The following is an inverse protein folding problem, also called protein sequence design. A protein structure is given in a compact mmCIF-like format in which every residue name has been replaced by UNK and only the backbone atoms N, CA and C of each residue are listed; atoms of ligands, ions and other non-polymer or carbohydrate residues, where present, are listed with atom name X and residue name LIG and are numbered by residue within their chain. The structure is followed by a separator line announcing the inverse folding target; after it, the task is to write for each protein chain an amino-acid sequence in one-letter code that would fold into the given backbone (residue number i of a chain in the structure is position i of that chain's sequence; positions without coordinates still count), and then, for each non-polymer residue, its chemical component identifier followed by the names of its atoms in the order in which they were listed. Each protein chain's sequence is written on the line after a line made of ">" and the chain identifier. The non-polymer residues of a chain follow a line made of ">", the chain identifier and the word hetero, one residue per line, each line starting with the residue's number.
data_IF_949347419900
#
_entry.id   IF_949347419900
#
_cell.length_a   1.000
_cell.length_b   1.000
_cell.length_c   1.000
_cell.angle_alpha   90.00
_cell.angle_beta   90.00
_cell.angle_gamma   90.00
#
_symmetry.space_group_name_H-M   'P 1'
#
loop_
_entity.id
_entity.type
_entity.pdbx_description
1 polymer ?
#
# COMPACT_ATOMS: atom_id res chain seq x y z
N UNK A 1 9.59 10.46 -7.96
CA UNK A 1 9.00 9.36 -8.73
C UNK A 1 7.58 10.36 -9.20
N UNK A 2 6.83 10.08 -7.80
CA UNK A 2 4.44 10.63 -8.20
C UNK A 2 4.62 11.81 -8.48
N UNK A 3 5.66 12.85 -8.44
CA UNK A 3 5.17 14.43 -8.55
C UNK A 3 5.94 14.27 -9.45
N UNK A 4 5.90 15.73 -9.95
CA UNK A 4 6.05 16.31 -11.17
C UNK A 4 7.26 17.24 -10.49
N UNK A 5 8.71 16.61 -11.40
CA UNK A 5 9.45 17.08 -11.14
C UNK A 5 10.18 18.64 -12.18
N UNK A 6 9.43 18.92 -12.88
CA UNK A 6 9.36 20.12 -14.08
C UNK A 6 8.13 21.05 -13.89
N UNK A 7 8.83 22.45 -13.72
CA UNK A 7 7.77 23.80 -13.75
C UNK A 7 6.49 23.38 -14.53
N UNK A 8 6.40 22.81 -15.74
CA UNK A 8 5.29 22.48 -16.17
C UNK A 8 4.32 21.77 -16.01
N UNK A 9 4.74 20.70 -15.50
CA UNK A 9 3.90 19.67 -14.61
C UNK A 9 3.46 20.52 -13.31
N UNK A 10 4.03 21.11 -12.43
CA UNK A 10 4.38 21.48 -11.57
C UNK A 10 2.79 22.50 -11.49
N UNK A 11 2.68 23.33 -12.63
CA UNK A 11 1.95 24.48 -13.04
C UNK A 11 0.35 24.00 -13.39
N UNK A 12 0.43 22.62 -14.58
CA UNK A 12 -0.91 21.60 -14.37
C UNK A 12 -1.42 21.55 -13.26
N UNK A 13 -0.70 20.75 -12.46
CA UNK A 13 -1.05 20.11 -11.02
C UNK A 13 -1.76 21.36 -10.24
N UNK A 14 -1.48 22.47 -10.13
CA UNK A 14 -1.78 23.79 -9.62
C UNK A 14 -3.67 24.14 -10.14
N UNK A 15 -3.28 24.01 -11.43
CA UNK A 15 -4.07 24.38 -12.33
C UNK A 15 -5.46 23.64 -11.93
N UNK A 16 -5.26 21.72 -11.77
CA UNK A 16 -6.55 21.00 -11.52
C UNK A 16 -6.77 21.49 -10.00
N UNK A 17 -5.46 21.40 -9.46
CA UNK A 17 -5.83 21.36 -7.94
C UNK A 17 -6.69 22.55 -7.44
N UNK A 18 -6.89 23.39 -8.52
CA UNK A 18 -7.00 24.56 -7.56
C UNK A 18 -6.61 25.50 -6.91
N UNK A 19 -4.84 25.19 -6.26
CA UNK A 19 -4.36 25.84 -5.69
C UNK A 19 -2.94 26.35 -6.58
N UNK A 20 -2.00 27.44 -5.65
CA UNK A 20 -1.16 27.97 -5.94
C UNK A 20 0.19 27.04 -6.03
N UNK A 21 0.67 27.70 -7.72
CA UNK A 21 1.84 27.11 -8.03
C UNK A 21 2.74 26.99 -6.90
N UNK A 22 3.18 28.04 -6.02
CA UNK A 22 3.61 28.41 -5.13
C UNK A 22 3.39 26.95 -3.82
N UNK A 23 2.36 26.65 -3.68
CA UNK A 23 2.26 25.90 -2.71
C UNK A 23 2.41 23.96 -2.99
N UNK A 24 2.18 24.10 -4.92
CA UNK A 24 2.86 23.14 -5.03
C UNK A 24 4.27 22.73 -5.01
N UNK A 25 4.68 23.74 -5.41
CA UNK A 25 6.39 23.85 -5.06
C UNK A 25 7.02 23.47 -4.14
N UNK A 26 6.55 23.96 -2.86
CA UNK A 26 6.88 23.64 -1.80
C UNK A 26 6.32 22.51 -1.52
N UNK A 27 5.62 21.83 -1.78
CA UNK A 27 4.97 20.34 -1.27
C UNK A 27 6.30 19.72 -2.58
N UNK A 28 6.23 19.69 -3.32
CA UNK A 28 7.34 18.70 -4.32
C UNK A 28 9.05 18.91 -3.40
N UNK A 29 9.16 19.77 -3.53
CA UNK A 29 10.89 20.30 -2.69
C UNK A 29 10.25 19.61 -1.00
N UNK A 30 9.13 19.32 -0.55
CA UNK A 30 9.27 18.96 0.59
C UNK A 30 9.60 17.51 0.98
N UNK A 31 9.04 16.75 -0.65
CA UNK A 31 9.06 15.39 -0.79
C UNK A 31 10.35 15.07 -1.38
N UNK A 32 11.31 15.89 -2.01
CA UNK A 32 12.29 15.64 -2.78
C UNK A 32 13.39 14.50 -0.97
N UNK A 33 13.83 13.21 -1.52
CA UNK A 33 15.00 13.19 -1.41
C UNK A 33 15.89 12.65 -2.12
N UNK A 34 17.04 12.68 -0.95
CA UNK A 34 18.43 11.94 -1.60
C UNK A 34 18.58 11.20 -1.87
N UNK A 35 18.14 10.17 -1.88
CA UNK A 35 18.19 8.90 -2.70
C UNK A 35 16.73 8.25 -2.51
N UNK A 36 15.67 8.13 -3.58
CA UNK A 36 14.25 7.81 -3.58
C UNK A 36 14.09 6.15 -3.62
N UNK A 37 15.47 5.48 -4.24
CA UNK A 37 15.00 4.15 -3.79
C UNK A 37 15.23 3.69 -2.43
N UNK A 38 15.54 4.41 -1.47
CA UNK A 38 15.94 4.09 -0.04
C UNK A 38 14.84 4.61 0.77
N UNK A 39 14.17 5.49 0.19
CA UNK A 39 13.15 6.83 0.71
C UNK A 39 12.12 6.09 1.46
N UNK A 40 11.13 6.82 1.69
CA UNK A 40 9.71 7.07 2.45
C UNK A 40 8.41 6.46 1.11
N UNK A 41 8.61 4.67 1.08
CA UNK A 41 7.81 4.20 -0.03
C UNK A 41 7.70 2.86 0.46
N UNK A 42 7.06 2.35 -0.17
CA UNK A 42 6.34 1.01 0.31
C UNK A 42 5.66 0.76 1.85
N UNK A 43 5.76 -0.19 2.73
CA UNK A 43 5.23 -0.10 3.92
C UNK A 43 5.83 1.00 4.60
N UNK A 44 6.54 1.60 4.78
CA UNK A 44 7.13 2.74 5.20
C UNK A 44 6.04 3.86 5.12
N UNK A 45 5.91 3.85 3.73
CA UNK A 45 4.83 4.88 3.19
C UNK A 45 3.64 5.35 3.76
N UNK A 46 2.91 3.26 3.59
CA UNK A 46 1.49 3.23 4.28
C UNK A 46 1.42 3.05 5.70
N UNK A 47 2.49 3.23 6.39
CA UNK A 47 3.11 2.93 7.88
C UNK A 47 2.55 4.53 8.39
N UNK A 48 3.12 5.49 7.83
CA UNK A 48 2.85 6.56 8.19
C UNK A 48 1.05 7.48 7.58
N UNK A 49 0.83 6.95 6.21
CA UNK A 49 -0.31 7.18 5.60
C UNK A 49 -1.40 6.18 5.46
N UNK A 50 -1.90 5.57 6.45
CA UNK A 50 -2.93 4.58 6.01
C UNK A 50 -3.59 4.26 5.58
N UNK A 51 -4.56 5.68 5.50
CA UNK A 51 -5.43 5.56 3.79
C UNK A 51 -5.17 5.20 3.04
N UNK A 52 -4.14 5.19 2.41
CA UNK A 52 -3.70 4.65 1.06
C UNK A 52 -3.80 3.27 0.88
N UNK A 53 -3.40 2.43 2.01
CA UNK A 53 -3.20 0.93 2.49
C UNK A 53 -4.71 0.93 2.59
N UNK A 54 -6.10 1.31 3.30
CA UNK A 54 -7.23 1.25 3.21
C UNK A 54 -7.76 1.21 1.82
N UNK A 55 -7.46 2.59 1.13
CA UNK A 55 -8.34 2.45 0.22
C UNK A 55 -8.28 1.39 -0.99
N UNK A 56 -6.51 1.18 -1.00
CA UNK A 56 -6.29 -0.01 -2.06
C UNK A 56 -7.00 -1.40 -1.55
N UNK A 57 -6.86 -2.09 -0.16
CA UNK A 57 -7.66 -3.04 0.55
C UNK A 57 -9.07 -2.88 -0.25
N UNK A 58 -9.82 -2.29 0.17
CA UNK A 58 -11.01 -1.67 -0.32
C UNK A 58 -11.09 -2.15 -1.51
N UNK A 59 -10.65 -1.06 -2.31
CA UNK A 59 -10.99 -1.57 -3.56
C UNK A 59 -10.78 -3.04 -4.53
N UNK A 60 -9.51 -3.73 -3.48
CA UNK A 60 -9.76 -5.28 -3.71
C UNK A 60 -10.57 -6.53 -3.68
N UNK A 61 -10.88 -5.84 -2.50
CA UNK A 61 -11.79 -6.86 -1.92
C UNK A 61 -13.29 -6.87 -2.33
N UNK A 62 -13.38 -5.34 -2.48
CA UNK A 62 -15.11 -5.01 -3.13
C UNK A 62 -15.15 -5.80 -4.52
N UNK A 63 -14.11 -5.53 -5.29
CA UNK A 63 -14.10 -5.85 -6.53
C UNK A 63 -14.32 -7.22 -6.50
N UNK A 64 -13.41 -7.87 -5.79
CA UNK A 64 -13.84 -9.59 -5.52
C UNK A 64 -15.22 -10.24 -4.98
N UNK A 65 -15.56 -9.42 -4.32
CA UNK A 65 -17.32 -9.45 -3.80
C UNK A 65 -17.97 -9.49 -4.85
N UNK A 66 -17.93 -8.44 -5.66
CA UNK A 66 -18.44 -8.07 -6.99
C UNK A 66 -18.47 -9.21 -7.90
N UNK A 67 -17.30 -9.81 -8.22
CA UNK A 67 -17.14 -10.97 -8.69
C UNK A 67 -17.55 -12.51 -8.00
N UNK A 68 -17.65 -12.49 -7.15
CA UNK A 68 -18.40 -13.44 -6.26
C UNK A 68 -19.70 -13.53 -6.97
N UNK A 69 -20.27 -12.34 -7.04
CA UNK A 69 -22.17 -12.48 -6.93
C UNK A 69 -22.42 -12.96 -8.56
N UNK A 70 -21.50 -12.42 -9.30
CA UNK A 70 -21.27 -12.86 -10.90
C UNK A 70 -21.09 -14.39 -10.68
N UNK A 71 -20.79 -15.37 -9.50
CA UNK A 71 -20.34 -16.97 -9.69
C UNK A 71 -18.95 -16.75 -10.20
N UNK A 72 -17.98 -15.99 -9.97
CA UNK A 72 -16.71 -16.00 -10.41
C UNK A 72 -16.19 -15.91 -8.75
N UNK A 73 -15.05 -17.19 -8.83
CA UNK A 73 -14.00 -17.43 -7.34
C UNK A 73 -12.81 -16.16 -7.72
N UNK A 74 -13.12 -15.20 -7.05
CA UNK A 74 -11.36 -14.71 -6.68
C UNK A 74 -10.79 -15.27 -5.48
N UNK A 75 -9.64 -15.10 -5.03
CA UNK A 75 -9.25 -15.14 -4.01
C UNK A 75 -7.55 -14.15 -3.99
N UNK A 76 -8.30 -13.17 -3.40
CA UNK A 76 -7.20 -12.05 -3.60
C UNK A 76 -5.41 -12.46 -3.05
N UNK A 77 -4.46 -12.12 -3.12
CA UNK A 77 -3.26 -11.95 -2.65
C UNK A 77 -2.66 -10.57 -2.44
N UNK A 78 -2.88 -9.89 -1.27
CA UNK A 78 -2.18 -8.69 -0.75
C UNK A 78 -0.84 -9.10 -0.46
N UNK A 79 -0.15 -8.23 -1.28
CA UNK A 79 1.19 -8.26 -0.79
C UNK A 79 1.54 -6.91 -0.13
N UNK A 80 2.60 -6.79 0.63
CA UNK A 80 3.15 -5.93 1.69
C UNK A 80 4.80 -5.65 0.89
N UNK A 81 4.83 -4.17 0.08
CA UNK A 81 6.41 -4.53 -0.44
C UNK A 81 7.48 -3.29 0.87
N UNK A 82 8.38 -4.05 0.70
CA UNK A 82 9.73 -3.02 1.50
C UNK A 82 10.06 -3.29 2.90
N UNK A 83 8.68 -4.22 3.28
CA UNK A 83 9.54 -4.74 4.59
C UNK A 83 10.57 -5.28 4.82
N UNK A 84 11.26 -5.22 5.92
CA UNK A 84 13.07 -5.05 6.53
C UNK A 84 12.57 -5.53 8.03
N UNK A 85 11.49 -5.39 8.90
CA UNK A 85 11.14 -5.91 9.88
C UNK A 85 9.60 -6.26 10.40
N UNK A 86 9.76 -7.24 11.21
CA UNK A 86 8.01 -8.13 11.45
C UNK A 86 7.20 -6.84 12.02
N UNK A 87 7.44 -6.27 12.45
CA UNK A 87 6.62 -5.21 12.75
C UNK A 87 6.14 -3.81 11.90
N UNK A 88 6.70 -3.75 11.05
CA UNK A 88 6.29 -3.33 9.61
C UNK A 88 5.03 -3.42 8.81
N UNK A 89 5.56 -5.43 8.70
CA UNK A 89 4.88 -6.11 8.23
C UNK A 89 3.31 -6.05 9.20
N UNK A 90 3.27 -6.58 10.63
CA UNK A 90 2.39 -6.18 11.03
C UNK A 90 1.61 -5.21 11.40
N UNK A 91 1.97 -4.07 11.35
CA UNK A 91 1.51 -2.95 10.99
C UNK A 91 0.47 -2.55 9.91
N UNK A 92 1.18 -3.18 9.13
CA UNK A 92 0.38 -3.13 7.90
C UNK A 92 -0.39 -4.10 7.32
N UNK A 93 -0.23 -5.34 8.22
CA UNK A 93 -1.54 -6.45 8.13
C UNK A 93 -2.57 -6.10 9.12
N UNK A 94 -2.57 -5.19 9.92
CA UNK A 94 -3.80 -4.58 11.16
C UNK A 94 -4.46 -3.85 10.14
N UNK A 95 -3.98 -3.18 9.54
CA UNK A 95 -4.34 -1.79 8.84
C UNK A 95 -5.14 -2.89 7.84
N UNK A 96 -4.57 -3.62 7.09
CA UNK A 96 -5.65 -4.61 5.77
C UNK A 96 -6.71 -5.45 6.30
N UNK A 97 -6.38 -6.25 7.38
CA UNK A 97 -7.36 -6.89 8.09
C UNK A 97 -8.27 -6.44 8.67
N UNK A 98 -8.06 -5.16 8.97
CA UNK A 98 -9.14 -4.10 9.84
C UNK A 98 -10.48 -3.73 8.44
N UNK A 99 -9.71 -3.31 7.73
CA UNK A 99 -10.29 -2.37 6.17
C UNK A 99 -10.96 -3.75 5.85
N UNK A 100 -10.70 -4.84 5.56
CA UNK A 100 -11.27 -6.19 4.93
C UNK A 100 -12.21 -6.77 5.66
N UNK A 101 -12.73 -6.96 7.51
CA UNK A 101 -13.44 -7.21 7.88
C UNK A 101 -14.78 -5.89 8.08
N UNK A 102 -14.10 -4.92 8.23
CA UNK A 102 -15.48 -3.40 7.50
C UNK A 102 -16.19 -3.84 5.99
N UNK A 103 -15.33 -4.04 4.91
CA UNK A 103 -16.61 -4.42 4.23
C UNK A 103 -17.03 -5.78 4.06
N UNK A 104 -16.29 -6.23 4.31
CA UNK A 104 -17.20 -7.70 4.76
C UNK A 104 -18.78 -7.77 5.47
N UNK A 105 -18.39 -6.73 6.58
CA UNK A 105 -19.79 -6.35 7.33
C UNK A 105 -20.48 -5.10 6.48
N UNK A 106 -19.89 -4.16 5.66
CA UNK A 106 -20.93 -3.42 5.13
C UNK A 106 -21.55 -4.17 3.75
N UNK A 107 -21.20 -5.48 3.73
CA UNK A 107 -21.47 -6.26 2.57
C UNK A 107 -22.11 -7.23 2.70
N UNK A 108 -22.35 -7.91 4.35
CA UNK A 108 -22.47 -8.99 4.94
C UNK A 108 -22.52 -10.15 4.19
N UNK A 109 -21.04 -10.09 3.89
CA UNK A 109 -20.56 -11.07 2.84
C UNK A 109 -18.92 -11.44 3.22
N UNK A 110 -18.08 -12.49 2.24
CA UNK A 110 -16.67 -12.89 2.79
C UNK A 110 -16.13 -13.47 1.77
N UNK A 111 -14.82 -13.13 0.96
CA UNK A 111 -14.36 -14.15 0.85
C UNK A 111 -12.83 -14.71 0.96
N UNK A 112 -12.23 -15.74 0.64
CA UNK A 112 -10.93 -16.07 0.90
C UNK A 112 -10.19 -15.05 0.56
N UNK A 113 -8.87 -14.95 1.05
CA UNK A 113 -7.88 -14.02 0.66
C UNK A 113 -6.39 -14.13 1.38
N UNK A 114 -5.03 -13.95 0.83
CA UNK A 114 -4.11 -14.24 1.77
C UNK A 114 -3.34 -13.41 1.44
N UNK A 115 -2.53 -12.61 2.85
CA UNK A 115 -2.07 -11.54 3.01
C UNK A 115 -0.62 -12.07 3.27
N UNK A 116 0.44 -11.60 2.35
CA UNK A 116 2.20 -11.83 2.34
C UNK A 116 2.70 -10.71 2.52
N UNK A 117 4.04 -10.85 1.53
CA UNK A 117 4.92 -10.20 2.11
C UNK A 117 6.04 -9.93 0.76
N UNK A 118 6.79 -8.97 0.27
CA UNK A 118 8.00 -8.99 -0.65
C UNK A 118 8.91 -9.30 0.75
N UNK A 119 10.18 -10.47 -0.31
CA UNK A 119 11.20 -10.10 0.50
C UNK A 119 12.02 -9.48 -0.68
N UNK A 120 12.47 -7.90 -0.56
CA UNK A 120 13.43 -7.71 -1.39
C UNK A 120 14.42 -6.18 -0.48
N UNK A 121 14.17 -6.37 1.07
CA UNK A 121 15.28 -6.02 1.74
C UNK A 121 15.95 -7.20 2.31
N UNK A 122 17.28 -6.95 2.40
CA UNK A 122 18.13 -8.38 3.05
C UNK A 122 17.94 -8.31 4.39
N UNK A 123 17.39 -7.26 5.02
CA UNK A 123 17.45 -7.47 6.43
C UNK A 123 15.37 -8.41 6.80
N UNK A 124 15.30 -8.74 5.63
CA UNK A 124 13.63 -9.21 5.89
C UNK A 124 14.56 -11.17 5.76
N UNK A 125 15.23 -11.10 4.25
CA UNK A 125 15.53 -12.55 4.03
C UNK A 125 16.83 -12.82 5.21
N UNK A 126 17.17 -12.48 6.35
CA UNK A 126 17.87 -12.73 7.26
C UNK A 126 16.96 -12.79 8.38
N UNK A 127 16.28 -12.44 8.58
CA UNK A 127 14.52 -12.41 9.68
C UNK A 127 13.67 -13.53 9.59
N UNK A 128 13.72 -13.65 8.34
CA UNK A 128 12.65 -14.33 7.69
C UNK A 128 11.79 -15.01 8.16
N UNK A 129 12.48 -15.89 9.41
CA UNK A 129 11.82 -16.84 10.16
C UNK A 129 10.53 -16.37 11.27
N UNK A 130 10.85 -14.76 11.29
CA UNK A 130 9.92 -13.88 11.97
C UNK A 130 8.60 -13.65 11.26
N UNK A 131 9.14 -13.04 10.02
CA UNK A 131 7.99 -12.82 9.19
C UNK A 131 6.98 -13.90 8.77
N UNK A 132 7.40 -15.22 8.91
CA UNK A 132 6.67 -16.00 8.34
C UNK A 132 5.92 -16.74 9.06
N UNK A 133 5.89 -16.34 9.97
CA UNK A 133 4.64 -16.78 11.38
C UNK A 133 3.70 -15.46 11.23
N UNK A 134 3.42 -14.77 10.39
CA UNK A 134 2.29 -13.65 10.41
C UNK A 134 2.13 -13.64 8.64
N UNK A 135 3.14 -13.82 7.55
CA UNK A 135 2.93 -13.84 5.80
C UNK A 135 2.13 -14.73 6.03
N UNK A 136 1.28 -14.91 4.99
CA UNK A 136 0.66 -16.44 3.96
C UNK A 136 1.41 -16.82 2.94
N UNK A 137 2.72 -15.63 2.49
CA UNK A 137 2.90 -16.14 1.50
C UNK A 137 4.58 -14.99 1.20
N UNK A 138 5.61 -15.36 1.01
CA UNK A 138 6.73 -14.55 0.48
C UNK A 138 6.57 -14.58 -1.08
N UNK A 139 6.89 -13.19 -1.63
CA UNK A 139 7.39 -12.92 -3.29
C UNK A 139 8.74 -12.32 -3.18
N UNK A 140 9.51 -12.92 -3.88
CA UNK A 140 11.14 -12.07 -4.48
C UNK A 140 11.30 -11.21 -5.05
N UNK A 141 11.71 -10.05 -4.36
CA UNK A 141 11.73 -9.12 -5.62
C UNK A 141 13.83 -8.62 -5.78
#
# INVERSE_FOLDING_TARGET
>A
EFVPHDEKGQMEMARVMDISYSDIHERVESLMESNPMLGLRGCRLGNLYPEITEMQTRAIIEAALELKREGIKAIPEIMVPLTGIVYEFQAQKEIIEKTIQQVFSENSDSIEYKIGTMIEIPRAALTAHKIAKEADFFSFG
#
